data_IF_903380465429
#
_entry.id   IF_903380465429
#
_cell.length_a   1.000
_cell.length_b   1.000
_cell.length_c   1.000
_cell.angle_alpha   90.00
_cell.angle_beta   90.00
_cell.angle_gamma   90.00
#
_symmetry.space_group_name_H-M   'P 1'
#
loop_
_entity.id
_entity.type
_entity.pdbx_description
1 polymer ?
#
# COMPACT_ATOMS: atom_id res chain seq x y z
N UNK A 1 -1.34 24.14 8.34
CA UNK A 1 -0.99 23.18 7.74
C UNK A 1 -0.68 23.24 6.66
N UNK A 2 0.64 24.08 6.20
CA UNK A 2 0.53 25.38 4.89
C UNK A 2 0.65 24.16 3.50
N UNK A 3 -0.05 24.68 2.34
CA UNK A 3 -0.06 25.02 0.93
C UNK A 3 1.31 24.20 0.46
N UNK A 4 2.93 24.15 1.00
CA UNK A 4 3.64 23.41 0.50
C UNK A 4 3.66 21.62 0.15
N UNK A 5 2.67 20.95 0.47
CA UNK A 5 2.56 19.69 -0.19
C UNK A 5 1.80 19.43 -1.49
N UNK A 6 1.44 20.20 -1.91
CA UNK A 6 0.31 20.50 -3.16
C UNK A 6 1.72 20.75 -4.32
N UNK A 7 2.97 20.53 -3.77
CA UNK A 7 3.92 19.91 -4.84
C UNK A 7 3.88 19.28 -6.62
N UNK A 8 4.00 19.79 -7.90
CA UNK A 8 3.26 19.18 -8.66
C UNK A 8 3.01 17.23 -8.95
N UNK A 9 2.13 16.94 -9.30
CA UNK A 9 1.64 15.25 -9.44
C UNK A 9 1.45 14.69 -8.26
N UNK A 10 1.33 15.21 -7.26
CA UNK A 10 0.26 14.59 -6.33
C UNK A 10 -1.16 14.90 -6.15
N UNK A 11 -1.62 13.37 -6.58
CA UNK A 11 -3.35 13.53 -6.75
C UNK A 11 -3.87 13.31 -4.79
N UNK A 12 -4.46 15.47 -4.83
CA UNK A 12 -4.94 15.37 -3.50
C UNK A 12 -5.47 14.02 -2.84
N UNK A 13 -6.37 13.72 -3.00
CA UNK A 13 -7.23 12.58 -2.67
C UNK A 13 -6.40 11.21 -2.31
N UNK A 14 -5.39 10.87 -3.50
CA UNK A 14 -4.57 9.71 -3.01
C UNK A 14 -3.69 10.31 -1.72
N UNK A 15 -2.97 11.79 -1.43
CA UNK A 15 -2.48 11.89 -0.55
C UNK A 15 -3.51 11.52 0.97
N UNK A 16 -4.87 11.86 0.51
CA UNK A 16 -5.31 11.92 2.30
C UNK A 16 -5.86 10.49 2.07
N UNK A 17 -6.09 10.04 1.56
CA UNK A 17 -6.06 8.29 1.36
C UNK A 17 -4.92 7.77 2.00
N UNK A 18 -3.79 8.05 1.88
CA UNK A 18 -2.62 7.08 2.00
C UNK A 18 -2.05 7.62 3.46
N UNK A 19 -2.29 8.77 3.84
CA UNK A 19 -2.18 9.38 5.50
C UNK A 19 -3.43 8.54 6.40
N UNK A 20 -4.99 8.91 5.74
CA UNK A 20 -5.63 7.50 6.20
C UNK A 20 -5.86 6.67 6.28
N UNK A 21 -5.20 5.65 5.37
CA UNK A 21 -4.73 4.49 5.74
C UNK A 21 -3.22 3.71 6.53
N UNK A 22 -2.50 4.96 7.13
CA UNK A 22 -1.77 4.89 8.53
C UNK A 22 -2.09 5.35 9.42
N UNK A 23 -3.16 5.24 9.61
CA UNK A 23 -3.83 6.15 10.59
C UNK A 23 -4.80 4.68 11.23
N UNK A 24 -5.73 4.37 9.99
CA UNK A 24 -5.98 3.39 10.38
C UNK A 24 -5.30 2.24 10.84
N UNK A 25 -4.09 1.95 9.86
CA UNK A 25 -3.19 1.02 10.48
C UNK A 25 -2.67 0.77 11.41
N UNK A 26 -2.03 1.81 12.41
CA UNK A 26 -1.85 2.63 13.10
C UNK A 26 -3.05 1.80 14.70
N UNK A 27 -4.40 2.44 14.50
CA UNK A 27 -5.49 2.01 15.26
C UNK A 27 -5.91 0.81 15.71
N UNK A 28 -5.46 -0.06 14.24
CA UNK A 28 -5.97 -1.71 13.95
C UNK A 28 -4.61 -2.50 14.50
N UNK A 29 -3.51 -1.61 14.63
CA UNK A 29 -2.07 -2.48 15.05
C UNK A 29 -2.26 -3.13 14.28
N UNK A 30 -1.93 -3.27 12.95
CA UNK A 30 -2.33 -3.42 12.00
C UNK A 30 -0.96 -4.23 11.36
N UNK A 31 -0.54 -5.59 10.88
CA UNK A 31 0.50 -6.38 10.88
C UNK A 31 1.50 -5.71 9.53
N UNK A 32 0.48 -5.30 8.40
CA UNK A 32 1.18 -4.53 7.17
C UNK A 32 0.47 -3.88 6.40
N UNK A 33 0.72 -2.72 5.53
CA UNK A 33 0.23 -1.30 4.92
C UNK A 33 0.44 -2.45 3.30
N UNK A 34 -0.35 -2.32 2.38
CA UNK A 34 -0.22 -2.87 1.16
C UNK A 34 -0.63 -1.95 0.49
N UNK A 35 0.34 -0.82 -0.41
CA UNK A 35 0.29 0.07 -1.28
C UNK A 35 0.00 -0.57 -2.60
N UNK A 36 -0.35 -0.63 -3.44
CA UNK A 36 -0.80 -0.91 -5.09
C UNK A 36 -0.10 0.85 -5.94
N UNK A 37 0.77 -0.02 -6.81
CA UNK A 37 1.66 1.89 -7.22
C UNK A 37 1.96 1.10 -8.96
N UNK A 38 1.52 2.05 -9.82
CA UNK A 38 2.06 1.97 -11.05
C UNK A 38 2.97 2.45 -11.21
N UNK A 39 3.20 3.74 -10.67
CA UNK A 39 4.77 4.65 -11.09
C UNK A 39 5.63 4.88 -10.01
N UNK A 40 5.04 4.08 -8.64
CA UNK A 40 5.34 4.57 -7.51
C UNK A 40 5.25 5.82 -6.50
N UNK A 41 4.73 6.66 -7.06
CA UNK A 41 3.93 8.04 -6.35
C UNK A 41 3.52 7.99 -5.61
N UNK A 42 2.34 6.43 -4.61
CA UNK A 42 1.67 6.09 -3.99
C UNK A 42 2.33 5.60 -2.96
N UNK A 43 2.84 4.84 -3.20
CA UNK A 43 4.21 4.53 -1.94
C UNK A 43 5.27 5.32 -1.53
N UNK A 44 6.14 6.73 -2.50
CA UNK A 44 6.55 7.68 -2.24
C UNK A 44 5.91 8.37 -1.21
N UNK A 45 4.57 8.94 -0.88
CA UNK A 45 3.76 9.17 -0.29
C UNK A 45 3.80 8.80 1.02
N UNK A 46 3.35 7.67 1.03
CA UNK A 46 3.64 6.40 1.97
C UNK A 46 5.02 6.51 2.90
N UNK A 47 6.19 6.50 2.35
CA UNK A 47 7.25 6.99 2.71
C UNK A 47 7.49 7.77 3.46
N UNK A 48 7.45 8.95 2.63
CA UNK A 48 7.27 10.94 3.28
C UNK A 48 7.23 10.37 4.59
N UNK A 49 6.29 9.75 5.37
CA UNK A 49 5.48 9.45 6.28
C UNK A 49 6.58 9.03 7.50
N UNK A 50 7.41 8.01 6.85
CA UNK A 50 8.94 8.07 7.83
C UNK A 50 8.07 7.07 8.95
N UNK A 51 6.85 6.63 8.96
CA UNK A 51 6.35 5.75 9.93
C UNK A 51 6.40 4.19 10.68
N UNK A 52 6.90 3.95 11.37
CA UNK A 52 7.29 2.19 11.37
C UNK A 52 6.28 1.32 10.67
N UNK A 53 4.82 1.48 10.33
CA UNK A 53 4.23 0.43 10.04
C UNK A 53 5.05 -0.29 8.67
N UNK A 54 5.04 -1.72 8.76
CA UNK A 54 5.77 -2.72 7.84
C UNK A 54 4.69 -1.97 6.48
N UNK A 55 5.55 -1.86 5.49
CA UNK A 55 4.59 -1.70 4.04
C UNK A 55 5.52 -2.36 3.20
N UNK A 56 4.50 -2.73 2.57
CA UNK A 56 4.88 -3.72 1.21
C UNK A 56 4.27 -3.06 0.15
N UNK A 57 4.96 -2.42 -0.96
CA UNK A 57 4.94 -1.63 -2.66
C UNK A 57 4.96 -2.70 -3.50
N UNK A 58 3.53 -2.82 -3.70
CA UNK A 58 3.01 -3.73 -5.04
C UNK A 58 3.30 -3.31 -6.14
N UNK A 59 3.70 -3.52 -7.57
CA UNK A 59 3.59 -2.97 -8.71
C UNK A 59 3.68 -4.37 -10.08
N UNK A 60 3.60 -3.97 -10.99
CA UNK A 60 3.61 -4.61 -12.28
C UNK A 60 4.93 -4.26 -13.20
N UNK A 61 5.04 -3.09 -12.93
CA UNK A 61 6.73 -2.93 -13.71
C UNK A 61 7.91 -2.55 -12.75
N UNK A 62 8.81 -3.29 -13.67
CA UNK A 62 10.10 -3.58 -12.89
C UNK A 62 11.10 -2.36 -12.40
N UNK A 63 10.61 -1.62 -13.24
CA UNK A 63 11.34 -0.31 -13.03
C UNK A 63 10.94 0.61 -12.01
N UNK A 64 9.41 0.96 -11.51
CA UNK A 64 8.96 0.84 -10.55
C UNK A 64 9.60 0.25 -9.13
N UNK A 65 9.00 -1.21 -9.19
CA UNK A 65 9.56 -2.12 -8.17
C UNK A 65 11.16 -1.80 -7.50
N UNK A 66 11.95 -1.46 -8.76
CA UNK A 66 13.70 -0.91 -8.25
C UNK A 66 13.40 0.35 -7.69
N UNK A 67 12.53 1.21 -7.82
CA UNK A 67 12.37 2.52 -7.79
C UNK A 67 11.97 2.41 -5.73
N UNK A 68 10.62 1.60 -5.60
CA UNK A 68 10.48 1.38 -4.67
C UNK A 68 11.61 0.68 -3.19
N UNK A 69 12.90 0.11 -3.99
CA UNK A 69 13.92 -0.27 -3.22
C UNK A 69 14.02 0.60 -2.35
N UNK A 70 14.71 2.12 -2.93
CA UNK A 70 14.86 3.50 -2.17
C UNK A 70 14.06 4.09 -1.54
N UNK A 71 12.35 3.50 -1.49
CA UNK A 71 11.89 4.33 -0.49
C UNK A 71 12.38 3.75 1.29
N UNK A 72 12.01 4.60 1.45
CA UNK A 72 11.94 4.95 3.53
C UNK A 72 10.73 3.48 3.41
N UNK A 73 11.26 2.44 4.49
CA UNK A 73 10.47 1.49 4.98
C UNK A 73 9.28 0.57 3.61
N UNK A 74 9.74 0.88 2.45
CA UNK A 74 8.39 -0.12 1.37
C UNK A 74 9.53 -0.98 0.94
N UNK A 75 8.66 -2.57 1.21
CA UNK A 75 9.19 -3.29 0.69
C UNK A 75 8.61 -3.95 -1.00
N UNK A 76 9.44 -4.11 -1.50
CA UNK A 76 8.77 -4.18 -3.16
C UNK A 76 8.18 -5.05 -2.92
N UNK A 77 7.35 -6.13 -3.72
CA UNK A 77 6.76 -7.19 -4.07
C UNK A 77 5.94 -7.26 -5.46
N UNK A 78 6.63 -7.94 -6.69
CA UNK A 78 6.21 -8.28 -7.78
C UNK A 78 5.62 -9.35 -7.62
N UNK A 79 4.95 -9.53 -9.17
CA UNK A 79 3.96 -10.81 -9.24
C UNK A 79 2.81 -10.98 -8.61
N UNK A 80 1.93 -10.04 -8.62
CA UNK A 80 0.97 -9.76 -7.58
C UNK A 80 -0.02 -9.55 -8.71
N UNK A 81 -1.09 -9.70 -8.34
CA UNK A 81 -2.66 -9.47 -9.30
C UNK A 81 -3.05 -8.29 -8.66
N UNK A 82 -2.54 -7.42 -10.19
CA UNK A 82 -3.06 -5.95 -9.41
C UNK A 82 -4.55 -5.17 -10.80
N UNK A 83 -5.55 -5.31 -10.25
CA UNK A 83 -6.59 -4.82 -10.58
C UNK A 83 -8.10 -5.35 -10.42
N UNK A 84 -7.84 -6.57 -9.41
CA UNK A 84 -8.89 -7.09 -8.70
C UNK A 84 -8.13 -6.74 -7.28
N UNK A 85 -9.60 -6.26 -6.38
CA UNK A 85 -8.89 -5.64 -4.69
C UNK A 85 -8.90 -7.36 -4.26
N UNK A 86 -9.98 -8.81 -4.74
CA UNK A 86 -9.74 -9.84 -3.76
C UNK A 86 -8.90 -10.82 -4.27
N UNK A 87 -8.16 -10.34 -5.59
CA UNK A 87 -7.22 -11.69 -6.24
C UNK A 87 -6.07 -11.13 -5.49
N UNK A 88 -5.34 -9.27 -5.19
CA UNK A 88 -4.60 -8.96 -4.56
C UNK A 88 -4.47 -9.45 -2.98
N UNK A 89 -5.80 -9.80 -2.11
CA UNK A 89 -5.61 -9.29 -1.05
C UNK A 89 -5.38 -10.75 -0.42
N UNK A 90 -6.44 -11.99 -1.38
CA UNK A 90 -5.81 -13.39 -1.48
C UNK A 90 -4.30 -13.91 -1.85
N UNK A 91 -3.58 -12.96 -2.79
CA UNK A 91 -2.04 -13.71 -3.25
C UNK A 91 -1.48 -12.78 -2.21
N UNK A 92 -1.35 -12.10 -1.36
CA UNK A 92 -0.77 -11.14 -0.49
C UNK A 92 -0.83 -11.95 0.64
N UNK A 93 -2.11 -12.67 1.28
CA UNK A 93 -2.32 -13.22 2.22
C UNK A 93 -1.40 -14.66 1.88
N UNK A 94 -1.67 -15.19 1.37
CA UNK A 94 -0.95 -15.68 0.78
C UNK A 94 0.65 -15.97 0.67
N UNK A 95 1.12 -14.93 0.54
CA UNK A 95 2.37 -14.66 0.26
C UNK A 95 3.03 -14.33 1.65
N UNK A 96 2.16 -13.87 2.27
CA UNK A 96 2.68 -13.28 4.34
C UNK A 96 2.29 -14.32 4.86
N UNK A 97 1.85 -15.39 4.89
CA UNK A 97 1.55 -17.00 5.20
C UNK A 97 2.89 -17.77 5.01
N UNK A 98 3.34 -17.87 3.99
CA UNK A 98 4.26 -18.59 3.48
C UNK A 98 5.78 -18.01 3.70
N UNK A 99 5.82 -16.59 4.30
CA UNK A 99 6.77 -16.55 4.40
C UNK A 99 7.11 -16.46 6.03
N UNK A 100 5.81 -17.09 6.52
CA UNK A 100 5.64 -16.71 8.27
C UNK A 100 5.41 -15.31 8.84
N UNK A 101 5.25 -14.40 8.04
CA UNK A 101 4.90 -12.84 8.40
C UNK A 101 3.57 -12.88 8.51
N UNK A 102 2.36 -13.51 8.20
CA UNK A 102 0.94 -13.28 8.69
C UNK A 102 0.15 -14.74 9.31
N UNK A 103 -0.20 -14.32 10.28
CA UNK A 103 -0.88 -15.03 11.26
C UNK A 103 -2.58 -14.92 11.21
N UNK A 104 -3.38 -16.01 11.66
CA UNK A 104 -4.28 -15.95 11.50
C UNK A 104 -5.00 -14.66 13.23
N UNK A 105 -5.94 -13.78 12.65
CA UNK A 105 -6.48 -12.54 13.61
C UNK A 105 -5.51 -11.36 13.10
N UNK A 106 -4.34 -12.01 12.13
CA UNK A 106 -3.18 -10.28 11.89
C UNK A 106 -4.63 -9.36 10.65
N UNK A 107 -4.55 -8.27 11.08
CA UNK A 107 -5.26 -6.95 10.14
C UNK A 107 -3.98 -6.26 9.16
N UNK A 108 -4.57 -6.57 7.76
CA UNK A 108 -3.65 -6.06 6.29
C UNK A 108 -4.34 -4.88 6.18
N UNK A 109 -3.74 -3.44 5.74
CA UNK A 109 -4.45 -2.96 5.49
C UNK A 109 -4.07 -2.17 3.96
N UNK A 110 -5.05 -2.21 3.09
CA UNK A 110 -4.75 -2.22 1.63
C UNK A 110 -4.84 -0.42 1.17
N UNK A 111 -4.08 -0.42 0.09
CA UNK A 111 -4.02 1.05 -0.61
C UNK A 111 -4.61 0.82 -1.82
N UNK A 112 -5.45 1.09 -2.72
CA UNK A 112 -5.53 0.92 -3.95
C UNK A 112 -6.56 1.81 -4.56
N UNK A 113 -7.09 1.37 -5.99
CA UNK A 113 -7.94 2.33 -6.32
C UNK A 113 -9.52 1.47 -6.72
N UNK A 114 -10.74 2.35 -6.30
CA UNK A 114 -12.29 1.80 -6.94
C UNK A 114 -11.92 1.48 -8.42
N UNK A 115 -11.15 2.10 -9.38
CA UNK A 115 -11.87 1.72 -10.85
C UNK A 115 -10.42 0.72 -11.18
N UNK A 116 -8.96 0.18 -10.74
CA UNK A 116 -8.60 0.23 -10.81
C UNK A 116 -7.69 0.59 -12.28
N UNK A 117 -8.15 2.00 -12.52
CA UNK A 117 -7.43 2.78 -13.59
C UNK A 117 -6.14 3.56 -13.20
N UNK A 118 -5.99 4.40 -14.62
CA UNK A 118 -4.55 5.41 -14.41
C UNK A 118 -4.44 6.14 -13.50
N UNK A 119 -5.72 6.68 -12.96
CA UNK A 119 -5.75 7.86 -11.86
C UNK A 119 -5.95 7.31 -10.49
N UNK A 120 -4.76 7.75 -9.80
CA UNK A 120 -4.81 7.77 -8.58
C UNK A 120 -5.34 6.68 -7.82
N UNK A 121 -5.38 6.74 -6.72
CA UNK A 121 -5.24 5.68 -5.45
C UNK A 121 -6.86 6.42 -4.70
N UNK A 122 -7.57 6.30 -4.34
CA UNK A 122 -8.86 6.30 -3.88
C UNK A 122 -9.39 5.60 -2.50
N UNK A 123 -9.20 4.16 -2.88
CA UNK A 123 -9.86 3.65 -1.92
C UNK A 123 -8.76 2.73 -0.41
N UNK A 124 -9.45 2.99 0.64
CA UNK A 124 -8.80 1.79 1.30
C UNK A 124 -9.72 0.79 2.15
N UNK A 125 -8.97 -0.31 2.26
CA UNK A 125 -10.24 -1.52 2.56
C UNK A 125 -8.95 -2.04 3.64
N UNK A 126 -9.31 -2.80 4.68
CA UNK A 126 -9.25 -3.83 5.48
C UNK A 126 -9.21 -5.13 5.18
N UNK A 127 -8.42 -6.46 5.70
CA UNK A 127 -8.86 -7.32 5.28
C UNK A 127 -8.25 -7.96 7.29
N UNK A 128 -8.74 -9.03 7.27
CA UNK A 128 -8.36 -10.09 8.56
C UNK A 128 -8.14 -11.40 8.34
N UNK A 129 -7.01 -11.84 8.69
CA UNK A 129 -6.97 -13.09 8.24
C UNK A 129 -8.00 -13.89 8.83
N UNK A 130 -8.72 -14.73 8.29
CA UNK A 130 -9.57 -15.47 9.11
C UNK A 130 -9.35 -16.80 9.22
N UNK A 131 -8.22 -17.42 8.72
CA UNK A 131 -7.41 -18.81 9.09
C UNK A 131 -6.22 -19.23 9.16
#
# INVERSE_FOLDING_TARGET
MTKALLEEGVQPVTSAIVYGAARVAEQLGAKLVVVATRTGNTARIKANQKDFIPTVGVSRDEKTLRQLCLYWGIIPLGGMPIGDGQELRNAVEQWGKQQGLLIRGDSIVFVTSSTFGPLGHDMVFVHEIED
#
